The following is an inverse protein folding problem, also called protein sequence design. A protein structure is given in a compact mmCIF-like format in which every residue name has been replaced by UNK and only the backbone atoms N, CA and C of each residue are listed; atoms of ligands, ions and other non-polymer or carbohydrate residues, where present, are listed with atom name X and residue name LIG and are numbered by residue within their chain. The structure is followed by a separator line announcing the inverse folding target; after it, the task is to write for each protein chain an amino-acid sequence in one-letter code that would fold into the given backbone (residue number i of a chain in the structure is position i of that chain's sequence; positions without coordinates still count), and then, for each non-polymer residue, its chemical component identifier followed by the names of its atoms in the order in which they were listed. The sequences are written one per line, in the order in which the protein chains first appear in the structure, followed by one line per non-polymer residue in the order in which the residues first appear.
data_IF_587344659231
#
_entry.id   IF_587344659231
#
_cell.length_a   1.000
_cell.length_b   1.000
_cell.length_c   1.000
_cell.angle_alpha   90.00
_cell.angle_beta   90.00
_cell.angle_gamma   90.00
#
_symmetry.space_group_name_H-M   'P 1'
#
loop_
_entity.id
_entity.type
_entity.pdbx_description
1 polymer ?
#
# COMPACT_ATOMS: atom_id res chain seq x y z
N UNK A 1 -16.13 2.42 2.87
CA UNK A 1 -14.96 1.19 3.82
C UNK A 1 -13.93 1.92 2.93
N UNK A 2 -12.56 2.00 4.11
CA UNK A 2 -10.98 2.23 3.81
C UNK A 2 -10.57 0.82 4.22
N UNK A 3 -9.83 0.02 3.55
CA UNK A 3 -8.68 -0.59 3.99
C UNK A 3 -7.51 -0.77 4.52
N UNK A 4 -7.01 0.03 5.35
CA UNK A 4 -5.51 -0.32 6.02
C UNK A 4 -4.79 -1.50 6.03
N UNK A 5 -3.55 -1.29 5.34
CA UNK A 5 -3.22 -2.52 5.65
C UNK A 5 -1.07 -2.06 5.91
N UNK A 6 -0.45 -3.13 6.62
CA UNK A 6 0.51 -3.08 6.87
C UNK A 6 1.21 -4.25 6.84
N UNK A 7 2.79 -4.01 6.26
CA UNK A 7 3.63 -5.40 5.99
C UNK A 7 3.72 -5.86 7.60
N UNK A 8 4.07 -6.88 7.41
CA UNK A 8 4.37 -7.99 8.47
C UNK A 8 6.12 -8.65 8.33
N UNK A 9 6.37 -8.44 7.31
CA UNK A 9 7.47 -9.02 6.97
C UNK A 9 8.84 -8.65 6.37
N UNK A 10 8.49 -7.37 6.05
CA UNK A 10 9.11 -6.81 5.23
C UNK A 10 9.01 -4.87 5.66
N UNK A 11 9.35 -4.06 5.29
CA UNK A 11 9.69 -2.72 5.00
C UNK A 11 8.55 -2.05 4.13
N UNK A 12 8.22 -0.93 4.31
CA UNK A 12 7.38 -0.45 3.31
C UNK A 12 7.49 -0.64 1.73
N UNK A 13 8.52 -0.22 1.34
CA UNK A 13 9.25 -0.01 0.08
C UNK A 13 9.34 -1.18 -0.63
N UNK A 14 9.93 -2.57 -0.23
CA UNK A 14 9.63 -3.58 -0.78
C UNK A 14 8.45 -4.10 -0.70
N UNK A 15 7.74 -4.07 0.31
CA UNK A 15 5.96 -4.25 0.23
C UNK A 15 5.59 -3.02 -1.04
N UNK A 16 5.36 -1.92 -1.25
CA UNK A 16 4.96 -1.64 -2.06
C UNK A 16 5.24 -2.12 -3.62
N UNK A 17 6.22 -2.40 -3.96
CA UNK A 17 6.77 -2.85 -5.28
C UNK A 17 6.13 -3.99 -5.32
N UNK A 18 5.62 -5.52 -4.20
CA UNK A 18 5.12 -6.60 -4.46
C UNK A 18 3.50 -6.31 -4.97
N UNK A 19 2.66 -5.32 -4.14
CA UNK A 19 1.41 -5.07 -5.25
C UNK A 19 1.55 -4.74 -6.09
N UNK A 20 2.20 -3.42 -6.60
CA UNK A 20 2.69 -2.96 -8.17
C UNK A 20 3.39 -4.36 -9.06
N UNK A 21 3.84 -5.19 -8.81
CA UNK A 21 3.95 -6.10 -9.73
C UNK A 21 3.05 -7.36 -9.88
N UNK A 22 2.26 -7.07 -8.78
CA UNK A 22 1.16 -7.95 -9.27
C UNK A 22 -0.04 -7.17 -9.70
N UNK A 23 0.08 -5.90 -10.49
CA UNK A 23 -0.93 -5.47 -10.91
C UNK A 23 -1.51 -4.34 -10.10
N UNK A 24 -1.20 -4.13 -9.13
CA UNK A 24 -2.01 -2.76 -8.18
C UNK A 24 -1.04 -1.79 -9.09
N UNK A 25 -1.98 -0.44 -9.07
CA UNK A 25 -1.59 0.72 -9.33
C UNK A 25 -1.89 2.06 -8.26
N UNK A 26 -0.92 3.21 -8.39
CA UNK A 26 -1.10 4.24 -7.11
C UNK A 26 -2.24 4.54 -7.66
N UNK A 27 -3.16 5.00 -6.48
CA UNK A 27 -4.26 5.74 -6.71
C UNK A 27 -4.06 7.03 -7.03
N UNK A 28 -5.09 7.95 -7.56
CA UNK A 28 -5.12 9.08 -8.15
C UNK A 28 -5.94 10.40 -7.38
N UNK A 29 -5.73 10.16 -6.20
CA UNK A 29 -5.69 10.91 -5.00
C UNK A 29 -5.67 11.91 -4.57
N UNK A 30 -4.48 12.45 -5.06
CA UNK A 30 -3.61 13.74 -5.14
C UNK A 30 -2.39 13.52 -3.90
N UNK A 31 -2.03 12.16 -3.77
CA UNK A 31 -0.90 12.19 -2.88
C UNK A 31 0.05 12.94 -3.41
N UNK A 32 1.11 13.52 -2.78
CA UNK A 32 2.55 14.22 -3.63
C UNK A 32 3.68 13.29 -3.47
N UNK A 33 3.39 11.98 -2.45
CA UNK A 33 4.68 11.24 -2.37
C UNK A 33 5.66 11.17 -1.26
N UNK A 34 4.81 12.46 -0.42
CA UNK A 34 5.35 12.72 0.93
C UNK A 34 4.63 12.41 2.25
N UNK A 35 3.74 11.52 1.84
CA UNK A 35 2.53 10.81 2.67
C UNK A 35 3.50 10.24 3.38
N UNK A 36 2.68 9.21 4.85
CA UNK A 36 3.76 8.33 5.39
C UNK A 36 3.06 6.57 4.62
N UNK A 37 2.27 7.37 4.07
CA UNK A 37 1.30 5.67 3.44
C UNK A 37 1.34 6.02 1.74
N UNK A 38 0.85 5.21 1.18
CA UNK A 38 0.53 4.83 -0.44
C UNK A 38 -0.72 4.51 -0.38
N UNK A 39 -1.57 5.01 -1.03
CA UNK A 39 -3.13 4.65 -1.56
C UNK A 39 -2.73 3.83 -2.97
N UNK A 40 -3.58 2.73 -2.98
CA UNK A 40 -3.14 2.02 -4.09
C UNK A 40 -4.60 1.23 -4.65
N UNK A 41 -4.80 0.92 -5.86
CA UNK A 41 -5.94 0.47 -6.00
C UNK A 41 -5.62 -0.73 -6.44
N UNK A 42 -6.33 -1.89 -6.30
CA UNK A 42 -5.76 -3.11 -7.60
C UNK A 42 -6.41 -3.72 -8.23
N UNK A 43 -6.13 -4.76 -9.21
CA UNK A 43 -6.55 -4.79 -10.86
C UNK A 43 -8.05 -4.41 -10.89
N UNK A 44 -8.75 -5.04 -9.75
CA UNK A 44 -10.17 -4.61 -10.29
C UNK A 44 -10.71 -3.15 -9.62
N UNK A 45 -9.86 -2.40 -8.49
CA UNK A 45 -10.24 -0.75 -9.22
C UNK A 45 -10.20 -1.17 -7.28
N UNK A 46 -9.96 -1.50 -6.49
CA UNK A 46 -10.41 -1.72 -5.16
C UNK A 46 -8.93 -0.92 -4.48
N UNK A 47 -9.42 0.59 -3.54
CA UNK A 47 -8.38 0.98 -3.40
C UNK A 47 -8.10 0.32 -1.86
N UNK A 48 -6.71 0.85 -1.24
CA UNK A 48 -6.74 0.29 -0.14
C UNK A 48 -4.77 1.32 0.60
N UNK A 49 -4.66 1.23 1.67
CA UNK A 49 -3.48 1.86 2.25
C UNK A 49 -2.54 1.18 2.53
N UNK A 50 -1.42 1.22 1.93
CA UNK A 50 -0.17 0.50 3.07
C UNK A 50 0.09 1.95 3.13
N UNK A 51 0.00 1.50 4.59
CA UNK A 51 0.62 2.18 6.23
C UNK A 51 2.61 2.19 6.12
N UNK A 52 3.25 2.67 6.78
CA UNK A 52 4.59 2.65 6.96
C UNK A 52 5.02 1.75 8.56
N UNK A 53 3.63 1.50 8.96
CA UNK A 53 4.35 0.51 10.12
C UNK A 53 4.47 -0.68 9.77
N UNK A 54 5.05 -1.37 10.24
CA UNK A 54 5.78 -2.86 9.99
C UNK A 54 5.18 -3.55 11.29
N UNK A 55 3.94 -4.76 11.08
CA UNK A 55 3.76 -5.86 12.07
C UNK A 55 4.10 -6.93 12.73
N UNK A 56 4.55 -7.04 13.82
CA UNK A 56 4.97 -8.71 13.71
C UNK A 56 3.48 -9.46 13.62
N UNK A 57 4.13 -10.11 12.64
CA UNK A 57 2.85 -11.54 12.65
C UNK A 57 2.77 -12.34 14.06
N UNK A 58 1.52 -12.73 13.96
CA UNK A 58 0.66 -13.31 14.97
C UNK A 58 1.41 -15.09 15.12
#
# INVERSE_FOLDING_TARGET
MHIDVNATDRDQDPELERPLKLGARRADIGQTGEESWHVLADPEGNEFCLLRARLAAL
#
